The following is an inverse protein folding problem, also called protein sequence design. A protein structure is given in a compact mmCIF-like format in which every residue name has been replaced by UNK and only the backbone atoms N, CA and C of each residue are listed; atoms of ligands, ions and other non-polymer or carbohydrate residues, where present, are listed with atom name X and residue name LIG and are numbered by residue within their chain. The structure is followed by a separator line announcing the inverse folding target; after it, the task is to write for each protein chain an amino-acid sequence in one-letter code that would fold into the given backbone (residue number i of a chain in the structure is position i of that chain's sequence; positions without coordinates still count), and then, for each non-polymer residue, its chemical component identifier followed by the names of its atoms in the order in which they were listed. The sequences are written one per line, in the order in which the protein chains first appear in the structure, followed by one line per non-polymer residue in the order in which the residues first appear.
data_IF_414759411450
#
_entry.id   IF_414759411450
#
_cell.length_a   1.000
_cell.length_b   1.000
_cell.length_c   1.000
_cell.angle_alpha   90.00
_cell.angle_beta   90.00
_cell.angle_gamma   90.00
#
_symmetry.space_group_name_H-M   'P 1'
#
loop_
_entity.id
_entity.type
_entity.pdbx_description
1 polymer ?
#
# COMPACT_ATOMS: atom_id res chain seq x y z
N UNK A 1 -0.08 5.80 -18.56
CA UNK A 1 0.58 4.60 -17.97
C UNK A 1 0.21 5.19 -16.41
N UNK A 2 -0.39 4.47 -15.68
CA UNK A 2 -0.71 4.97 -14.10
C UNK A 2 0.14 3.35 -13.50
N UNK A 3 1.01 3.91 -13.09
CA UNK A 3 1.93 3.36 -12.37
C UNK A 3 1.56 3.35 -10.85
N UNK A 4 1.19 2.45 -9.91
CA UNK A 4 0.73 2.33 -8.43
C UNK A 4 1.44 2.19 -8.02
N UNK A 5 1.75 2.50 -6.35
CA UNK A 5 3.01 1.94 -5.65
C UNK A 5 2.27 1.54 -4.07
N UNK A 6 2.66 0.30 -3.33
CA UNK A 6 2.39 0.11 -2.22
C UNK A 6 3.76 0.80 -1.26
N UNK A 7 3.60 1.52 -0.63
CA UNK A 7 4.96 1.75 0.44
C UNK A 7 4.74 1.47 1.78
N UNK A 8 5.45 1.88 2.42
CA UNK A 8 5.59 1.92 3.83
C UNK A 8 6.03 2.94 4.50
N UNK A 9 6.07 3.11 5.92
CA UNK A 9 6.73 4.20 6.60
C UNK A 9 8.05 3.04 7.27
N UNK A 10 9.33 3.20 7.19
CA UNK A 10 9.90 2.69 8.30
C UNK A 10 10.74 3.44 8.96
N UNK A 11 11.62 2.57 9.78
CA UNK A 11 12.53 3.46 10.79
C UNK A 11 14.09 4.52 10.43
N UNK A 12 14.10 3.85 8.93
CA UNK A 12 15.01 4.49 8.18
C UNK A 12 14.77 4.98 6.75
N UNK A 13 13.20 5.59 6.82
CA UNK A 13 12.61 6.35 6.15
C UNK A 13 11.70 4.95 5.48
N UNK A 14 10.95 5.60 3.84
CA UNK A 14 10.06 4.58 3.00
C UNK A 14 10.59 3.47 2.51
N UNK A 15 9.55 2.54 2.30
CA UNK A 15 10.02 1.20 1.72
C UNK A 15 9.07 1.13 0.64
N UNK A 16 9.25 0.26 -0.82
CA UNK A 16 8.31 0.00 -1.55
C UNK A 16 8.37 -1.10 -1.41
N UNK A 17 6.47 -1.79 -0.95
CA UNK A 17 6.54 -3.16 -0.99
C UNK A 17 6.45 -3.41 -2.56
N UNK A 18 5.73 -3.13 -3.14
CA UNK A 18 5.20 -3.45 -4.80
C UNK A 18 4.60 -2.48 -5.53
N UNK A 19 4.98 -2.21 -6.66
CA UNK A 19 4.61 -1.54 -7.72
C UNK A 19 3.67 -2.44 -8.72
N UNK A 20 2.44 -1.92 -9.90
CA UNK A 20 1.99 -2.00 -10.75
C UNK A 20 1.64 -0.80 -11.62
N UNK A 21 1.74 -1.51 -12.68
CA UNK A 21 0.56 -0.84 -13.78
C UNK A 21 -0.58 -1.29 -14.02
N UNK A 22 -1.44 -0.49 -13.38
CA UNK A 22 -2.99 -0.71 -13.63
C UNK A 22 -3.44 -1.07 -14.58
N UNK A 23 -2.63 -0.57 -16.13
CA UNK A 23 -3.42 -1.11 -17.34
C UNK A 23 -2.64 -2.69 -18.24
N UNK A 24 -1.47 -2.50 -17.11
CA UNK A 24 -1.08 -3.84 -17.49
C UNK A 24 -0.72 -5.31 -16.68
N UNK A 25 -1.08 -4.92 -15.41
CA UNK A 25 -1.00 -5.72 -14.07
C UNK A 25 -2.25 -6.92 -14.43
N UNK A 26 -1.54 -8.46 -13.93
CA UNK A 26 -2.41 -9.12 -13.97
C UNK A 26 -3.13 -9.26 -12.56
N UNK A 27 -4.37 -10.29 -12.57
CA UNK A 27 -5.35 -10.37 -11.83
C UNK A 27 -4.54 -11.22 -10.55
N UNK A 28 -3.59 -12.14 -10.70
CA UNK A 28 -2.92 -12.80 -9.92
C UNK A 28 -1.77 -11.69 -9.24
N UNK A 29 -1.31 -11.10 -9.83
CA UNK A 29 -0.08 -10.15 -9.22
C UNK A 29 -0.57 -9.20 -8.29
N UNK A 30 -2.54 -8.46 -8.42
CA UNK A 30 -2.77 -8.14 -7.68
C UNK A 30 -3.78 -8.48 -6.86
N UNK A 31 -4.04 -9.89 -6.59
CA UNK A 31 -4.27 -10.73 -5.83
C UNK A 31 -3.44 -10.75 -4.76
N UNK A 32 -1.41 -10.94 -5.35
CA UNK A 32 -0.63 -10.96 -4.06
C UNK A 32 -0.31 -10.26 -3.48
N UNK A 33 -0.41 -8.70 -4.09
CA UNK A 33 -0.16 -7.07 -3.78
C UNK A 33 -1.29 -7.34 -2.45
N UNK A 34 -2.49 -7.99 -2.64
CA UNK A 34 -3.79 -7.24 -1.85
C UNK A 34 -3.81 -7.91 -0.85
N UNK A 35 -3.49 -9.25 -0.64
CA UNK A 35 -2.65 -10.02 0.39
C UNK A 35 -1.77 -9.54 1.61
N UNK A 36 -0.74 -9.11 0.44
CA UNK A 36 0.11 -8.48 1.91
C UNK A 36 -0.49 -6.98 2.51
N UNK A 37 -1.10 -6.51 1.64
CA UNK A 37 -1.90 -4.72 2.17
C UNK A 37 -2.36 -6.12 3.05
N UNK A 38 -3.52 -6.76 2.90
CA UNK A 38 -4.31 -7.26 4.34
C UNK A 38 -3.35 -7.63 5.70
N UNK A 39 -2.55 -8.53 5.35
CA UNK A 39 -1.36 -8.90 6.20
C UNK A 39 -0.80 -7.81 7.02
N UNK A 40 -0.35 -6.59 6.50
CA UNK A 40 -0.17 -5.82 7.05
C UNK A 40 -1.29 -4.62 7.97
N UNK A 41 -2.65 -4.89 7.67
CA UNK A 41 -3.87 -3.91 7.95
C UNK A 41 -3.79 -4.63 9.34
N UNK A 42 -3.94 -6.28 9.39
CA UNK A 42 -4.18 -7.47 10.20
C UNK A 42 -3.18 -7.15 10.97
N UNK A 43 -2.03 -6.81 11.17
CA UNK A 43 -0.83 -6.37 11.93
C UNK A 43 -0.98 -5.05 12.85
N UNK A 44 -1.58 -4.09 12.11
CA UNK A 44 -2.13 -3.23 12.88
C UNK A 44 -1.77 -1.68 12.22
N UNK A 45 -1.39 -2.30 10.86
CA UNK A 45 -0.82 -1.42 10.23
C UNK A 45 -2.11 0.07 9.36
N UNK A 46 -2.04 1.12 9.57
CA UNK A 46 -2.64 1.87 9.18
C UNK A 46 -2.63 2.43 7.27
N UNK A 47 -3.63 1.91 6.92
CA UNK A 47 -3.56 2.44 5.29
C UNK A 47 -3.98 3.65 4.78
N UNK A 48 -3.09 4.20 4.44
CA UNK A 48 -3.94 5.76 3.78
C UNK A 48 -3.70 6.06 2.27
N UNK A 49 -5.00 6.63 1.71
CA UNK A 49 -4.65 6.87 0.13
C UNK A 49 -4.01 7.88 -0.31
N UNK A 50 -2.95 8.04 -0.53
CA UNK A 50 -2.11 9.20 -1.16
C UNK A 50 -2.48 9.29 -2.27
N UNK A 51 -3.09 9.08 -3.37
CA UNK A 51 -3.17 9.36 -4.31
C UNK A 51 -4.02 10.33 -4.71
N UNK A 52 -3.87 11.84 -5.55
CA UNK A 52 -4.47 12.60 -5.36
C UNK A 52 -4.42 14.12 -4.33
N UNK A 53 -3.29 13.40 -3.51
CA UNK A 53 -2.71 14.26 -2.64
C UNK A 53 -4.45 14.55 -1.32
N UNK A 54 -4.88 13.45 -1.92
CA UNK A 54 -5.77 12.84 -0.59
C UNK A 54 -5.79 12.02 1.16
N UNK A 55 -5.07 12.59 1.89
CA UNK A 55 -4.44 11.44 3.07
C UNK A 55 -6.00 11.06 3.90
N UNK A 56 -6.33 10.19 2.78
CA UNK A 56 -7.59 9.53 3.57
C UNK A 56 -7.47 7.91 4.00
N UNK A 57 -7.69 7.93 5.24
CA UNK A 57 -7.16 6.35 5.72
C UNK A 57 -8.09 5.45 4.99
N UNK A 58 -8.22 4.00 4.44
CA UNK A 58 -8.61 3.21 3.64
C UNK A 58 -8.54 1.86 4.34
N UNK A 59 -9.45 1.18 4.62
CA UNK A 59 -9.10 -0.33 4.71
C UNK A 59 -9.23 -1.63 4.27
N UNK A 60 -9.50 -1.54 2.80
CA UNK A 60 -10.06 -2.24 1.46
C UNK A 60 -8.59 -1.50 0.56
N UNK A 61 -8.32 -2.79 -0.12
CA UNK A 61 -7.03 -2.57 -1.28
C UNK A 61 -7.67 -2.01 -2.00
N UNK A 62 -7.02 -0.50 -2.70
CA UNK A 62 -7.47 -0.03 -4.01
C UNK A 62 -6.40 -0.04 -5.05
N UNK A 63 -6.79 -0.93 -6.13
CA UNK A 63 -5.60 -1.36 -6.77
C UNK A 63 -4.92 0.15 -7.81
N UNK A 64 -6.36 1.29 -7.77
CA UNK A 64 -6.17 2.66 -8.96
C UNK A 64 -5.81 3.57 -7.66
N UNK A 65 -5.50 3.43 -6.78
CA UNK A 65 -4.38 4.27 -5.77
C UNK A 65 -3.12 3.54 -5.27
N UNK A 66 -2.56 5.23 -4.93
CA UNK A 66 -0.94 4.88 -4.37
C UNK A 66 -1.20 4.47 -2.77
N UNK A 67 -1.23 4.03 -2.40
CA UNK A 67 -0.96 3.47 -0.77
C UNK A 67 -0.25 3.74 -0.28
N UNK A 68 0.06 4.32 1.08
CA UNK A 68 1.31 4.34 1.97
C UNK A 68 0.55 3.51 3.20
N UNK A 69 1.41 2.51 3.77
CA UNK A 69 0.87 1.80 4.96
C UNK A 69 1.82 2.52 6.39
N UNK A 70 1.33 2.72 7.33
CA UNK A 70 1.80 3.70 8.51
C UNK A 70 1.64 2.61 9.36
N UNK A 71 2.75 2.26 10.02
CA UNK A 71 2.80 1.48 11.32
C UNK A 71 2.39 2.30 12.59
N UNK A 72 1.12 1.49 13.42
CA UNK A 72 0.64 1.74 14.42
C UNK A 72 1.90 1.91 15.69
N UNK A 73 3.01 1.53 15.86
CA UNK A 73 3.65 1.43 16.82
C UNK A 73 4.83 1.72 16.02
N UNK A 74 6.02 2.80 16.75
CA UNK A 74 7.02 3.19 16.08
C UNK A 74 8.24 1.71 15.84
N UNK A 75 9.09 1.91 15.06
CA UNK A 75 10.04 0.73 15.08
C UNK A 75 9.18 -0.52 14.24
N UNK A 76 8.32 -0.05 13.56
CA UNK A 76 7.51 -1.23 12.79
C UNK A 76 7.79 -2.21 11.48
N UNK A 77 9.57 -1.95 11.29
CA UNK A 77 10.07 -2.44 10.44
C UNK A 77 10.69 -3.95 10.50
#
# INVERSE_FOLDING_TARGET
MAQKKLRMICAGGDKTLAEWDTETVSQQRLTEIEREFNDKVAQGWFAADISEKRDVLIREFDPNAEILLIPRVQGGC
#
